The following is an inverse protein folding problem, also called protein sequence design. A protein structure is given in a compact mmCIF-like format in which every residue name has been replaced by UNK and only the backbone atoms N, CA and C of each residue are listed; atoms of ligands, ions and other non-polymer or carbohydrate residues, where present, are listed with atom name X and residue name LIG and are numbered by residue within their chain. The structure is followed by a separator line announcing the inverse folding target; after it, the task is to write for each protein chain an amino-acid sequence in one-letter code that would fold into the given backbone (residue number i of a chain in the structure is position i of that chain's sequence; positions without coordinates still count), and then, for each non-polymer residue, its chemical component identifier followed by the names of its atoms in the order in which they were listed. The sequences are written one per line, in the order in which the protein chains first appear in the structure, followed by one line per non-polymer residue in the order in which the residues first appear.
data_IF_252265048021
#
_entry.id   IF_252265048021
#
_cell.length_a   1.000
_cell.length_b   1.000
_cell.length_c   1.000
_cell.angle_alpha   90.00
_cell.angle_beta   90.00
_cell.angle_gamma   90.00
#
_symmetry.space_group_name_H-M   'P 1'
#
loop_
_entity.id
_entity.type
_entity.pdbx_description
1 polymer ?
#
# COMPACT_ATOMS: atom_id res chain seq x y z
N UNK A 1 8.70 5.46 10.33
CA UNK A 1 7.29 5.26 10.01
C UNK A 1 7.63 3.94 9.22
N UNK A 2 8.30 3.47 9.18
CA UNK A 2 8.71 2.05 7.78
C UNK A 2 8.13 1.27 8.64
N UNK A 3 8.23 0.62 10.04
CA UNK A 3 7.80 -0.13 10.68
C UNK A 3 6.47 -0.41 11.12
N UNK A 4 5.81 0.67 11.04
CA UNK A 4 4.56 0.92 11.09
C UNK A 4 3.74 0.62 9.76
N UNK A 5 4.11 1.22 8.55
CA UNK A 5 3.97 0.86 6.89
C UNK A 5 3.91 -0.86 6.62
N UNK A 6 5.11 -1.72 7.45
CA UNK A 6 5.61 -2.85 7.17
C UNK A 6 4.42 -3.67 8.13
N UNK A 7 4.34 -3.08 9.25
CA UNK A 7 2.82 -3.98 9.70
C UNK A 7 1.75 -3.64 9.46
N UNK A 8 1.51 -2.23 8.56
CA UNK A 8 -0.09 -1.98 7.97
C UNK A 8 -0.38 -3.10 6.98
N UNK A 9 0.98 -2.66 5.82
CA UNK A 9 0.90 -3.74 4.78
C UNK A 9 0.51 -5.12 4.76
N UNK A 10 1.32 -6.04 6.04
CA UNK A 10 1.02 -6.94 6.26
C UNK A 10 -0.78 -7.55 6.91
N UNK A 11 -1.45 -6.28 7.37
CA UNK A 11 -2.54 -6.60 7.79
C UNK A 11 -3.89 -6.53 6.70
N UNK A 12 -3.56 -5.24 5.94
CA UNK A 12 -3.94 -5.17 4.54
C UNK A 12 -3.82 -6.31 3.46
N UNK A 13 -2.91 -6.98 3.48
CA UNK A 13 -2.61 -8.26 2.88
C UNK A 13 -3.38 -9.28 3.10
N UNK A 14 -3.47 -9.59 4.41
CA UNK A 14 -4.07 -10.48 5.16
C UNK A 14 -5.91 -10.22 5.07
N UNK A 15 -6.33 -9.43 4.90
CA UNK A 15 -7.60 -8.94 4.75
C UNK A 15 -7.66 -8.55 3.44
N UNK A 16 -7.11 -8.43 2.39
CA UNK A 16 -7.58 -8.20 0.70
C UNK A 16 -7.15 -9.54 0.08
N UNK A 17 -6.43 -10.64 0.41
CA UNK A 17 -5.75 -11.53 -0.29
C UNK A 17 -4.57 -11.21 -1.26
N UNK A 18 -3.64 -10.19 -0.81
CA UNK A 18 -2.75 -10.05 -2.23
C UNK A 18 -2.85 -8.54 -2.48
N UNK A 19 -3.87 -7.86 -2.01
CA UNK A 19 -4.07 -6.02 -2.57
C UNK A 19 -2.87 -5.74 -2.15
N UNK A 20 -2.31 -4.87 -2.64
CA UNK A 20 -1.34 -3.16 -2.18
C UNK A 20 -2.25 -2.05 -2.63
N UNK A 21 -2.52 -1.70 -1.04
CA UNK A 21 -2.77 -0.44 -0.79
C UNK A 21 -2.46 0.73 -0.76
N UNK A 22 -1.13 0.32 -0.58
CA UNK A 22 0.51 2.01 -0.09
C UNK A 22 1.36 1.78 -1.17
N UNK A 23 1.03 2.51 -1.65
CA UNK A 23 2.09 3.25 -2.46
C UNK A 23 3.41 4.08 -1.64
N UNK A 24 4.21 3.35 -2.13
CA UNK A 24 5.73 4.60 -1.32
C UNK A 24 5.84 5.14 -2.45
N UNK A 25 6.15 6.68 -2.38
CA UNK A 25 6.54 7.61 -3.40
C UNK A 25 7.76 7.91 -2.60
N UNK A 26 8.53 7.97 -3.22
CA UNK A 26 10.13 9.01 -3.35
C UNK A 26 10.05 10.39 -2.67
N UNK A 27 10.44 10.89 -1.50
CA UNK A 27 10.60 11.89 -1.15
C UNK A 27 9.12 12.47 -0.83
N UNK A 28 7.99 11.54 -0.85
CA UNK A 28 7.04 12.28 -0.59
C UNK A 28 5.63 11.50 0.37
N UNK A 29 6.68 10.62 1.10
CA UNK A 29 6.00 9.41 1.77
C UNK A 29 5.50 8.21 1.28
N UNK A 30 4.26 8.18 2.60
CA UNK A 30 3.00 6.86 1.85
C UNK A 30 1.85 7.36 1.41
N UNK A 31 1.18 6.59 0.26
CA UNK A 31 -0.28 7.00 0.04
C UNK A 31 -1.13 5.65 -0.48
N UNK A 32 -1.73 6.19 0.49
CA UNK A 32 -3.23 4.87 0.84
C UNK A 32 -4.07 5.02 -0.64
N UNK A 33 -3.73 4.29 -1.45
CA UNK A 33 -4.55 3.83 -3.10
C UNK A 33 -5.59 2.70 -2.55
N UNK A 34 -6.46 2.66 -3.41
CA UNK A 34 -7.46 1.30 -3.77
C UNK A 34 -6.83 0.62 -4.70
N UNK A 35 -6.66 -0.59 -4.87
CA UNK A 35 -5.69 -1.45 -5.87
C UNK A 35 -6.53 -1.54 -6.67
N UNK A 36 -7.29 -0.93 -7.47
CA UNK A 36 -8.19 -0.38 -8.77
C UNK A 36 -7.07 0.93 -9.47
N UNK A 37 -7.29 1.32 -8.60
CA UNK A 37 -6.23 2.98 -8.99
C UNK A 37 -4.82 2.35 -9.52
N UNK A 38 -3.97 1.54 -8.64
CA UNK A 38 -2.71 0.77 -8.90
C UNK A 38 -2.66 0.20 -9.97
N UNK A 39 -3.72 -0.29 -10.82
CA UNK A 39 -3.66 -1.35 -11.90
C UNK A 39 -4.09 -0.68 -13.08
N UNK A 40 -5.05 0.60 -13.08
CA UNK A 40 -4.96 1.74 -14.06
C UNK A 40 -3.80 2.59 -14.23
N UNK A 41 -2.59 2.99 -13.54
CA UNK A 41 -1.72 3.79 -13.67
C UNK A 41 -0.15 2.62 -13.91
N UNK A 42 -0.15 1.54 -14.64
CA UNK A 42 0.81 0.83 -14.88
C UNK A 42 0.35 -0.10 -16.49
#
# INVERSE_FOLDING_TARGET
IDVFICKLRNKLDAASGGQNYIEAVWGCGYVLREPDDIRESA
#
